data_IF_081310117401
#
_entry.id   IF_081310117401
#
_cell.length_a   1.000
_cell.length_b   1.000
_cell.length_c   1.000
_cell.angle_alpha   90.00
_cell.angle_beta   90.00
_cell.angle_gamma   90.00
#
_symmetry.space_group_name_H-M   'P 1'
#
loop_
_entity.id
_entity.type
_entity.pdbx_description
1 polymer ?
#
# COMPACT_ATOMS: atom_id res chain seq x y z
N UNK A 1 -5.93 -10.19 -14.85
CA UNK A 1 -5.74 -8.53 -14.95
C UNK A 1 -4.13 -8.68 -15.82
N UNK A 2 -4.27 -7.64 -16.49
CA UNK A 2 -3.02 -7.11 -16.99
C UNK A 2 -1.76 -6.66 -16.06
N UNK A 3 -0.77 -6.38 -16.31
CA UNK A 3 0.51 -6.02 -14.92
C UNK A 3 0.28 -4.60 -14.63
N UNK A 4 -0.26 -3.71 -15.46
CA UNK A 4 -0.69 -2.38 -14.87
C UNK A 4 -2.08 -2.43 -13.99
N UNK A 5 -3.11 -3.21 -14.67
CA UNK A 5 -3.84 -2.71 -13.62
C UNK A 5 -4.07 -3.64 -12.33
N UNK A 6 -3.04 -4.67 -12.61
CA UNK A 6 -2.85 -5.66 -11.32
C UNK A 6 -2.21 -4.47 -10.05
N UNK A 7 -1.20 -3.65 -11.09
CA UNK A 7 -0.43 -2.95 -10.17
C UNK A 7 -1.17 -1.65 -9.53
N UNK A 8 -2.26 -1.47 -9.96
CA UNK A 8 -3.03 -0.23 -9.73
C UNK A 8 -4.01 -0.84 -8.12
N UNK A 9 -4.52 -1.80 -8.85
CA UNK A 9 -5.58 -2.41 -8.36
C UNK A 9 -5.10 -3.11 -6.96
N UNK A 10 -4.01 -3.19 -6.63
CA UNK A 10 -3.09 -3.53 -5.42
C UNK A 10 -3.09 -2.48 -3.86
N UNK A 11 -3.72 -1.12 -4.66
CA UNK A 11 -3.27 0.18 -3.85
C UNK A 11 -4.79 0.89 -3.15
N UNK A 12 -6.16 0.20 -4.06
CA UNK A 12 -7.16 0.81 -3.48
C UNK A 12 -7.89 0.52 -1.80
N UNK A 13 -8.13 -0.94 -1.76
CA UNK A 13 -7.88 -1.16 -0.24
C UNK A 13 -7.51 -2.38 -0.05
N UNK A 14 -7.23 -2.69 1.07
CA UNK A 14 -7.25 -4.39 1.31
C UNK A 14 -7.81 -5.55 0.61
N UNK A 15 -9.44 -4.88 0.22
CA UNK A 15 -10.36 -5.77 -0.65
C UNK A 15 -9.61 -5.84 -2.15
N UNK A 16 -8.95 -4.44 -2.79
CA UNK A 16 -8.23 -4.44 -3.98
C UNK A 16 -7.25 -5.30 -3.63
N UNK A 17 -6.42 -5.06 -3.29
CA UNK A 17 -5.19 -5.94 -3.04
C UNK A 17 -5.20 -7.68 -2.83
N UNK A 18 -6.46 -7.72 -2.25
CA UNK A 18 -6.55 -9.39 -2.22
C UNK A 18 -7.30 -9.86 -3.84
N UNK A 19 -8.29 -8.95 -4.47
CA UNK A 19 -8.36 -9.10 -5.66
C UNK A 19 -7.40 -8.98 -6.69
N UNK A 20 -6.06 -7.96 -6.70
CA UNK A 20 -5.28 -8.08 -7.76
C UNK A 20 -4.48 -9.11 -7.25
N UNK A 21 -4.11 -9.51 -6.08
CA UNK A 21 -3.08 -10.76 -5.82
C UNK A 21 -4.12 -11.97 -6.11
N UNK A 22 -4.94 -12.16 -5.62
CA UNK A 22 -5.77 -13.18 -6.54
C UNK A 22 -6.13 -13.58 -7.93
N UNK A 23 -6.43 -12.67 -8.97
CA UNK A 23 -6.34 -12.61 -10.39
C UNK A 23 -5.66 -11.72 -10.97
N UNK A 24 -4.41 -10.92 -10.75
CA UNK A 24 -3.72 -10.31 -11.22
C UNK A 24 -2.25 -11.14 -11.70
N UNK A 25 -1.76 -10.49 -12.27
CA UNK A 25 -0.26 -10.94 -12.58
C UNK A 25 0.66 -10.61 -11.33
N UNK A 26 0.52 -12.13 -11.00
CA UNK A 26 1.52 -11.80 -9.78
C UNK A 26 2.94 -11.82 -9.88
N UNK A 27 3.35 -12.27 -11.04
CA UNK A 27 4.66 -12.17 -10.85
C UNK A 27 5.43 -11.33 -12.30
N UNK A 28 4.88 -10.45 -12.85
CA UNK A 28 5.31 -9.12 -13.40
C UNK A 28 4.98 -7.90 -12.28
N UNK A 29 3.55 -8.01 -11.08
CA UNK A 29 3.53 -6.80 -10.70
C UNK A 29 4.11 -7.46 -9.02
N UNK A 30 4.94 -8.04 -8.88
CA UNK A 30 5.78 -8.17 -7.68
C UNK A 30 5.76 -7.21 -6.67
N UNK A 31 6.42 -6.31 -7.08
CA UNK A 31 7.01 -5.05 -6.31
C UNK A 31 5.49 -3.82 -5.90
N UNK A 32 4.64 -3.61 -7.06
CA UNK A 32 3.59 -3.04 -6.29
C UNK A 32 2.47 -4.39 -5.52
N UNK A 33 2.66 -5.47 -5.82
CA UNK A 33 1.82 -6.30 -4.62
C UNK A 33 2.30 -6.21 -3.35
N UNK A 34 3.92 -6.17 -3.19
CA UNK A 34 4.42 -6.04 -1.55
C UNK A 34 4.22 -4.71 -1.32
N UNK A 35 4.67 -3.54 -2.47
CA UNK A 35 4.30 -2.28 -1.62
C UNK A 35 3.17 -2.09 -1.30
N UNK A 36 2.04 -2.04 -2.05
CA UNK A 36 0.26 -2.18 -1.90
C UNK A 36 0.48 -2.95 -0.64
N UNK A 37 0.51 -4.41 -0.15
CA UNK A 37 0.39 -4.86 0.84
C UNK A 37 1.11 -4.06 2.14
N UNK A 38 2.17 -3.80 2.08
CA UNK A 38 2.71 -2.90 2.79
C UNK A 38 1.61 -1.91 3.80
N UNK A 39 1.25 -0.71 2.54
CA UNK A 39 1.12 0.23 2.54
C UNK A 39 -0.32 0.02 2.88
N UNK A 40 -1.21 -0.90 2.90
CA UNK A 40 -2.18 -0.97 3.36
C UNK A 40 -2.68 -1.20 4.81
N UNK A 41 -1.60 -2.41 5.16
CA UNK A 41 -1.17 -2.76 6.53
C UNK A 41 -0.85 -1.79 7.29
N UNK A 42 -0.20 -1.03 6.96
CA UNK A 42 -0.12 0.00 7.46
C UNK A 42 -1.12 1.36 8.15
N UNK A 43 -2.06 1.52 7.09
CA UNK A 43 -3.07 2.31 7.19
C UNK A 43 -4.18 1.57 8.31
N UNK A 44 -4.09 0.21 8.26
CA UNK A 44 -5.17 -0.50 8.79
C UNK A 44 -4.73 -0.20 10.51
N UNK A 45 -3.71 -0.51 10.49
CA UNK A 45 -2.73 -0.19 11.57
C UNK A 45 -2.89 1.04 12.62
N UNK A 46 -2.74 1.75 11.73
CA UNK A 46 -2.70 3.77 11.57
C UNK A 46 -4.07 4.01 12.49
N UNK A 47 -4.88 3.31 11.44
CA UNK A 47 -6.86 3.72 11.89
C UNK A 47 -7.06 2.97 13.43
N UNK A 48 -6.43 1.60 13.57
CA UNK A 48 -6.73 1.17 14.63
C UNK A 48 -6.26 1.73 16.23
N UNK A 49 -5.04 2.37 16.17
CA UNK A 49 -4.32 2.59 17.10
C UNK A 49 -5.04 4.72 17.24
N UNK A 50 -5.64 5.10 16.10
CA UNK A 50 -6.32 6.17 16.51
C UNK A 50 -7.40 6.10 17.32
N UNK A 51 -7.66 4.97 17.64
CA UNK A 51 -9.06 4.39 18.37
C UNK A 51 -8.32 4.60 20.00
N UNK A 52 -7.20 4.78 20.55
CA UNK A 52 -6.64 4.55 21.69
C UNK A 52 -6.07 5.92 21.76
N UNK A 53 -6.84 6.49 23.31
CA UNK A 53 -6.80 7.27 24.25
C UNK A 53 -5.31 8.44 24.07
N UNK A 54 -4.34 7.68 24.41
CA UNK A 54 -3.17 8.91 24.76
C UNK A 54 -2.29 8.56 23.45
N UNK A 55 -2.21 7.49 22.60
CA UNK A 55 -1.28 7.56 21.36
C UNK A 55 -2.75 8.14 20.05
N UNK A 56 -3.48 8.00 20.20
CA UNK A 56 -4.48 8.95 18.81
C UNK A 56 -3.68 9.84 18.22
N UNK A 57 -3.25 10.74 18.73
CA UNK A 57 -3.24 11.77 18.36
C UNK A 57 -1.58 12.08 17.18
N UNK A 58 -1.22 10.90 17.96
CA UNK A 58 -0.02 10.81 17.21
C UNK A 58 0.03 10.13 15.84
N UNK A 59 -1.10 9.08 16.14
CA UNK A 59 -1.55 7.87 14.85
C UNK A 59 -1.76 8.98 13.86
N UNK A 60 -2.95 9.88 14.36
CA UNK A 60 -3.31 10.58 13.06
C UNK A 60 -2.27 11.67 12.10
N UNK A 61 -1.06 11.60 13.02
CA UNK A 61 -0.39 12.59 11.87
C UNK A 61 0.68 11.37 11.49
N UNK A 62 0.91 10.58 11.71
CA UNK A 62 1.50 9.11 10.67
C UNK A 62 0.62 8.87 9.74
N UNK A 63 -1.04 8.40 10.43
CA UNK A 63 -1.88 8.06 9.21
C UNK A 63 -1.69 9.39 8.10
N UNK A 64 -1.75 10.46 8.44
CA UNK A 64 -1.99 11.57 7.12
C UNK A 64 -0.67 11.12 6.23
N UNK A 65 0.61 11.55 6.65
CA UNK A 65 1.96 10.86 5.95
C UNK A 65 1.73 9.69 5.33
N UNK A 66 1.04 8.45 6.03
CA UNK A 66 0.58 6.97 5.51
C UNK A 66 0.01 7.22 4.05
N UNK A 67 -1.63 7.81 4.82
CA UNK A 67 -1.87 8.57 3.10
C UNK A 67 -1.12 9.04 1.78
N UNK A 68 -0.38 10.41 2.13
CA UNK A 68 0.98 10.62 0.99
C UNK A 68 1.24 9.90 0.46
N UNK A 69 1.83 8.70 1.14
CA UNK A 69 2.93 7.85 0.49
C UNK A 69 2.27 6.72 -0.39
N UNK A 70 0.65 6.23 0.17
CA UNK A 70 -0.23 5.80 -0.81
C UNK A 70 -0.75 6.41 -1.97
N UNK A 71 -1.00 7.84 -1.83
CA UNK A 71 -1.23 8.23 -2.79
C UNK A 71 -0.02 8.44 -3.55
N UNK A 72 1.34 8.53 -3.46
CA UNK A 72 2.50 8.30 -4.36
C UNK A 72 2.79 6.97 -4.98
N UNK A 73 2.43 5.65 -3.76
CA UNK A 73 2.33 4.22 -4.64
C UNK A 73 1.76 4.15 -5.54
N UNK A 74 0.23 4.40 -5.92
CA UNK A 74 -0.48 4.85 -6.48
C UNK A 74 -0.14 5.37 -7.93
N UNK A 75 0.45 6.84 -7.88
CA UNK A 75 1.01 7.49 -8.99
C UNK A 75 2.25 6.96 -9.78
N UNK A 76 3.17 5.94 -9.01
CA UNK A 76 4.13 5.56 -9.55
C UNK A 76 3.34 4.11 -10.17
N UNK A 77 2.49 2.99 -9.72
CA UNK A 77 1.84 2.16 -10.58
C UNK A 77 1.46 2.89 -11.44
N UNK A 78 0.70 3.91 -11.63
CA UNK A 78 0.05 4.61 -12.76
C UNK A 78 0.65 4.79 -13.91
N UNK A 79 2.15 5.43 -13.36
CA UNK A 79 2.94 5.55 -14.69
C UNK A 79 3.97 4.42 -14.58
N UNK A 80 3.68 3.36 -14.31
CA UNK A 80 4.47 2.07 -14.45
C UNK A 80 5.89 2.00 -13.91
N UNK A 81 5.94 2.95 -12.93
CA UNK A 81 7.13 2.60 -12.07
C UNK A 81 7.15 2.41 -10.98
N UNK A 82 8.43 0.94 -10.75
CA UNK A 82 8.64 0.47 -9.59
C UNK A 82 9.80 1.49 -8.41
N UNK A 83 9.27 2.86 -7.99
CA UNK A 83 9.85 3.41 -7.29
C UNK A 83 9.48 2.84 -5.94
N UNK A 84 10.44 3.01 -4.89
CA UNK A 84 9.82 2.71 -3.41
C UNK A 84 9.21 4.21 -2.77
N UNK A 85 8.28 3.94 -2.00
CA UNK A 85 7.72 5.04 -1.10
C UNK A 85 9.05 5.02 0.09
N UNK A 86 8.82 6.81 -0.02
CA UNK A 86 9.77 6.73 1.52
C UNK A 86 9.12 6.15 2.76
N UNK A 87 10.27 5.63 3.68
CA UNK A 87 9.90 5.10 5.00
C UNK A 87 9.80 3.36 4.83
N UNK A 88 8.70 3.58 4.01
CA UNK A 88 7.81 1.58 3.65
C UNK A 88 8.27 1.43 2.38
N UNK A 89 8.78 1.47 1.82
CA UNK A 89 9.55 1.06 0.62
C UNK A 89 10.05 -0.07 0.49
N UNK A 90 11.38 0.24 1.38
CA UNK A 90 12.29 -1.11 1.89
C UNK A 90 11.44 -2.50 2.60
N UNK A 91 10.33 -1.86 3.13
CA UNK A 91 9.75 -3.72 3.50
C UNK A 91 9.17 -4.52 2.45
N UNK A 92 10.13 -5.92 2.83
CA UNK A 92 9.74 -6.97 1.99
C UNK A 92 8.69 -8.14 3.16
N UNK A 93 7.29 -8.01 2.42
CA UNK A 93 6.45 -9.08 3.05
C UNK A 93 5.68 -10.10 2.22
N UNK A 94 6.24 -10.11 0.38
CA UNK A 94 5.79 -11.05 -0.19
C UNK A 94 7.85 -11.32 -0.85
N UNK A 95 7.79 -12.87 -0.80
CA UNK A 95 9.25 -13.40 -1.43
C UNK A 95 9.32 -13.54 -2.71
#
# INVERSE_FOLDING_TARGET
MDKKTTDVVAYFTIFGWVAAYAAGDREASRFHLNQGLVINLTLIILTMLTRVPVIGIMAYVLEFAAVMFWIMGILYAVREQESEIPLLGGIRLLK
#
